data_IF_067519675404
#
_entry.id   IF_067519675404
#
_cell.length_a   1.000
_cell.length_b   1.000
_cell.length_c   1.000
_cell.angle_alpha   90.00
_cell.angle_beta   90.00
_cell.angle_gamma   90.00
#
_symmetry.space_group_name_H-M   'P 1'
#
loop_
_entity.id
_entity.type
_entity.pdbx_description
1 polymer ?
#
# COMPACT_ATOMS: atom_id res chain seq x y z
N UNK A 1 -0.97 23.65 18.17
CA UNK A 1 -1.43 22.65 17.58
C UNK A 1 -1.70 22.28 16.36
N UNK A 2 -0.68 21.58 15.40
CA UNK A 2 -1.79 21.28 13.98
C UNK A 2 -2.53 19.75 13.83
N UNK A 3 -3.55 20.70 13.12
CA UNK A 3 -4.43 19.53 13.05
C UNK A 3 -4.08 18.60 12.33
N UNK A 4 -4.17 17.32 12.84
CA UNK A 4 -4.15 15.89 11.89
C UNK A 4 -5.11 16.43 10.42
N UNK A 5 -4.40 16.47 9.54
CA UNK A 5 -5.15 16.14 8.12
C UNK A 5 -5.72 14.61 8.21
N UNK A 6 -6.24 14.55 8.13
CA UNK A 6 -6.77 13.00 7.83
C UNK A 6 -6.92 12.70 6.32
N UNK A 7 -5.62 12.14 6.30
CA UNK A 7 -5.45 12.04 4.64
C UNK A 7 -6.05 11.04 4.49
N UNK A 8 -6.37 10.88 3.53
CA UNK A 8 -8.11 9.87 3.21
C UNK A 8 -7.25 9.07 2.57
N UNK A 9 -7.29 7.79 3.12
CA UNK A 9 -6.26 6.40 3.12
C UNK A 9 -6.88 5.84 1.60
N UNK A 10 -6.10 5.57 0.89
CA UNK A 10 -6.45 5.11 -0.33
C UNK A 10 -7.34 3.86 -0.52
N UNK A 11 -8.38 3.04 -1.08
CA UNK A 11 -8.75 1.64 -0.61
C UNK A 11 -7.61 0.49 -0.46
N UNK A 12 -6.24 1.07 -1.66
CA UNK A 12 -5.08 -0.07 -1.02
C UNK A 12 -4.78 -0.12 0.10
N UNK A 13 -4.21 1.17 0.69
CA UNK A 13 -3.82 1.31 2.11
C UNK A 13 -4.62 0.73 2.81
N UNK A 14 -6.11 0.79 3.03
CA UNK A 14 -7.19 0.10 4.02
C UNK A 14 -6.97 -1.30 3.90
N UNK A 15 -6.64 -1.90 2.42
CA UNK A 15 -6.55 -3.44 2.17
C UNK A 15 -5.38 -3.89 2.79
N UNK A 16 -3.98 -3.73 2.94
CA UNK A 16 -3.00 -3.94 3.64
C UNK A 16 -2.99 -3.90 4.79
N UNK A 17 -3.26 -2.81 5.35
CA UNK A 17 -3.56 -2.26 6.99
C UNK A 17 -4.46 -3.34 7.80
N UNK A 18 -5.48 -3.77 6.70
CA UNK A 18 -6.37 -4.79 7.21
C UNK A 18 -5.68 -6.37 7.27
N UNK A 19 -4.58 -6.24 6.18
CA UNK A 19 -4.04 -7.79 6.13
C UNK A 19 -3.28 -8.02 7.37
N UNK A 20 -2.30 -6.26 7.42
CA UNK A 20 -0.80 -6.56 8.28
C UNK A 20 -1.57 -6.86 9.67
N UNK A 21 -2.69 -6.44 10.20
CA UNK A 21 -3.45 -6.49 11.43
C UNK A 21 -3.75 -8.29 11.22
N UNK A 22 -3.26 -8.71 10.83
CA UNK A 22 -3.85 -10.23 11.01
C UNK A 22 -5.26 -10.50 10.68
N UNK A 23 -6.23 -9.50 10.38
CA UNK A 23 -7.19 -9.65 9.65
C UNK A 23 -7.08 -10.57 7.86
N UNK A 24 -8.22 -11.42 7.93
CA UNK A 24 -7.54 -11.93 6.40
C UNK A 24 -8.48 -11.66 5.63
N UNK A 25 -8.10 -10.81 4.73
CA UNK A 25 -8.74 -10.77 3.23
C UNK A 25 -9.69 -11.66 2.81
N UNK A 26 -11.17 -11.41 2.57
CA UNK A 26 -11.44 -11.91 1.38
C UNK A 26 -10.90 -11.93 0.13
N UNK A 27 -11.35 -12.56 -0.50
CA UNK A 27 -10.64 -13.30 -1.80
C UNK A 27 -11.64 -11.91 -2.95
N UNK A 28 -12.31 -11.43 -2.63
CA UNK A 28 -12.97 -9.95 -3.25
C UNK A 28 -11.96 -8.70 -2.73
N UNK A 29 -11.84 -8.88 -1.74
CA UNK A 29 -10.73 -7.67 -1.42
C UNK A 29 -9.53 -8.27 -1.84
N UNK A 30 -8.74 -9.00 -1.56
CA UNK A 30 -7.19 -9.52 -2.13
C UNK A 30 -7.08 -9.57 -3.43
N UNK A 31 -8.19 -10.07 -4.25
CA UNK A 31 -8.38 -9.46 -5.92
C UNK A 31 -8.44 -8.10 -6.18
N UNK A 32 -9.04 -7.43 -5.23
CA UNK A 32 -9.18 -5.46 -5.64
C UNK A 32 -7.80 -5.10 -5.07
N UNK A 33 -6.85 -5.85 -4.33
CA UNK A 33 -5.81 -4.85 -3.96
C UNK A 33 -4.70 -5.50 -4.86
N UNK A 34 -4.91 -6.96 -4.95
CA UNK A 34 -3.92 -7.40 -6.52
C UNK A 34 -4.04 -6.56 -7.76
N UNK A 35 -5.46 -5.76 -8.34
CA UNK A 35 -5.57 -4.57 -9.13
C UNK A 35 -5.28 -3.36 -8.97
N UNK A 36 -5.35 -2.83 -8.10
CA UNK A 36 -5.09 -1.81 -7.39
C UNK A 36 -3.71 -1.53 -7.50
N UNK A 37 -2.89 -2.58 -7.15
CA UNK A 37 -1.46 -2.77 -7.08
C UNK A 37 -0.92 -2.73 -8.96
N UNK A 38 -1.83 -3.49 -9.61
CA UNK A 38 -1.11 -4.03 -10.57
C UNK A 38 -1.45 -2.43 -11.78
N UNK A 39 -2.53 -1.84 -11.56
CA UNK A 39 -2.58 -0.24 -12.24
C UNK A 39 -2.34 1.09 -10.62
N UNK A 40 -1.44 1.15 -10.71
CA UNK A 40 -1.15 1.66 -9.25
C UNK A 40 -0.77 3.22 -9.52
N UNK A 41 -1.57 4.35 -8.69
CA UNK A 41 -1.71 5.48 -8.85
C UNK A 41 -0.22 5.69 -7.92
N UNK A 42 0.50 6.36 -8.79
CA UNK A 42 1.95 7.14 -7.48
C UNK A 42 2.13 8.45 -7.02
N UNK A 43 1.91 8.28 -5.98
CA UNK A 43 2.22 9.64 -4.95
C UNK A 43 3.57 9.95 -4.89
N UNK A 44 3.80 11.49 -4.86
CA UNK A 44 4.89 12.34 -4.65
C UNK A 44 5.99 11.61 -3.56
N UNK A 45 5.40 10.84 -3.06
CA UNK A 45 6.34 10.14 -2.19
C UNK A 45 7.24 9.14 -2.34
N UNK A 46 8.66 8.51 -1.73
CA UNK A 46 8.90 7.28 -2.16
C UNK A 46 9.00 6.13 -1.10
N UNK A 47 8.70 4.74 -1.86
CA UNK A 47 8.45 3.34 -0.64
C UNK A 47 9.83 3.66 0.15
N UNK A 48 8.92 3.89 1.79
CA UNK A 48 9.71 3.99 2.57
C UNK A 48 11.03 2.40 2.82
N UNK A 49 10.55 1.00 2.10
CA UNK A 49 11.17 -0.07 2.01
C UNK A 49 12.58 0.14 0.72
N UNK A 50 12.56 0.91 -0.07
CA UNK A 50 13.78 0.72 -1.15
C UNK A 50 14.56 1.63 -0.66
N UNK A 51 15.69 1.12 -0.13
CA UNK A 51 16.98 1.98 0.34
C UNK A 51 18.02 1.80 -0.65
N UNK A 52 18.36 2.80 -1.63
CA UNK A 52 19.18 2.39 -2.79
C UNK A 52 19.20 3.77 -3.90
N UNK A 53 19.66 4.34 -4.74
CA UNK A 53 19.36 4.81 -5.68
C UNK A 53 18.08 4.88 -6.85
N UNK A 54 17.63 3.57 -6.45
CA UNK A 54 16.21 3.13 -7.30
C UNK A 54 14.95 3.40 -6.69
N UNK A 55 15.14 4.46 -6.11
CA UNK A 55 13.93 4.91 -5.05
C UNK A 55 12.64 5.01 -6.14
N UNK A 56 12.08 3.75 -6.07
CA UNK A 56 10.35 3.75 -6.62
C UNK A 56 9.40 4.80 -5.72
N UNK A 57 8.44 5.29 -6.45
CA UNK A 57 7.78 6.15 -6.12
C UNK A 57 6.66 5.25 -5.11
N UNK A 58 6.11 5.64 -4.03
CA UNK A 58 4.78 4.77 -3.12
C UNK A 58 3.82 4.53 -4.19
N UNK A 59 2.98 4.01 -4.11
CA UNK A 59 1.35 3.99 -4.66
C UNK A 59 0.52 4.42 -3.60
N UNK A 60 -0.09 5.13 -3.63
CA UNK A 60 -0.97 6.14 -3.24
C UNK A 60 -0.10 6.39 -1.59
N UNK A 61 -1.31 6.92 -1.03
CA UNK A 61 -0.54 7.13 0.76
C UNK A 61 -0.09 5.48 1.13
N UNK A 62 -0.22 5.02 0.72
CA UNK A 62 0.74 3.69 1.45
C UNK A 62 2.02 3.48 1.69
N UNK A 63 2.70 4.31 0.98
CA UNK A 63 4.21 4.43 1.84
C UNK A 63 4.87 2.92 0.92
N UNK A 64 4.33 2.68 0.78
CA UNK A 64 5.03 1.06 -0.44
C UNK A 64 5.12 1.34 -2.14
N UNK A 65 6.03 1.05 -2.82
CA UNK A 65 6.05 0.67 -4.24
C UNK A 65 5.36 -0.78 -4.63
N UNK A 66 5.02 -0.55 -5.90
CA UNK A 66 4.06 -2.05 -6.23
C UNK A 66 4.53 -2.86 -5.69
N UNK A 67 5.91 -3.04 -5.93
CA UNK A 67 6.73 -4.25 -5.43
C UNK A 67 6.63 -4.54 -4.16
N UNK A 68 6.83 -4.00 -3.03
CA UNK A 68 6.74 -3.77 -1.66
C UNK A 68 5.41 -4.01 -1.21
N UNK A 69 4.15 -3.30 -2.51
CA UNK A 69 2.70 -3.71 -1.99
C UNK A 69 2.66 -4.89 -1.87
N UNK A 70 3.33 -5.72 -3.45
CA UNK A 70 2.70 -7.11 -3.70
C UNK A 70 3.36 -7.95 -2.51
N UNK A 71 4.26 -7.73 -2.33
CA UNK A 71 5.09 -8.50 -1.04
C UNK A 71 4.25 -8.63 0.54
N UNK A 72 3.55 -7.33 0.39
CA UNK A 72 3.04 -7.46 1.62
C UNK A 72 1.85 -8.06 1.85
N UNK A 73 0.77 -7.70 0.43
CA UNK A 73 -0.11 -8.92 0.05
C UNK A 73 0.22 -9.90 0.20
N UNK A 74 1.35 -10.45 -0.24
CA UNK A 74 1.36 -12.06 -0.52
C UNK A 74 1.70 -12.48 0.87
N UNK A 75 2.50 -11.90 1.30
CA UNK A 75 3.58 -12.59 2.79
C UNK A 75 2.66 -12.19 3.89
N UNK A 76 1.74 -11.15 3.88
CA UNK A 76 0.82 -10.80 5.20
C UNK A 76 0.03 -12.72 6.22
N UNK A 77 0.93 -13.83 6.15
CA UNK A 77 0.58 -14.78 6.46
C UNK A 77 1.08 -15.58 7.48
#
# INVERSE_FOLDING_TARGET
MPQAEVTKKSELENLLEKHTSGEKLTSYEYKRAHKLIGTPEYSAEICGFCRGPDKKLAIYDTGLCQEHATYALVRGK
#
